data_IF_886630630397
#
_entry.id   IF_886630630397
#
_cell.length_a   1.000
_cell.length_b   1.000
_cell.length_c   1.000
_cell.angle_alpha   90.00
_cell.angle_beta   90.00
_cell.angle_gamma   90.00
#
_symmetry.space_group_name_H-M   'P 1'
#
loop_
_entity.id
_entity.type
_entity.pdbx_description
1 polymer ?
#
# COMPACT_ATOMS: atom_id res chain seq x y z
N UNK A 1 27.20 25.28 -17.90
CA UNK A 1 26.91 25.45 -16.37
C UNK A 1 25.77 26.00 -16.06
N UNK A 2 24.64 25.53 -15.94
CA UNK A 2 23.37 26.17 -15.58
C UNK A 2 23.07 25.51 -14.43
N UNK A 3 23.13 26.74 -13.58
CA UNK A 3 22.89 26.94 -11.90
C UNK A 3 21.54 25.82 -11.72
N UNK A 4 20.93 24.92 -10.82
CA UNK A 4 20.12 24.79 -10.69
C UNK A 4 19.36 25.90 -10.11
N UNK A 5 17.97 25.69 -9.99
CA UNK A 5 17.13 27.03 -8.91
C UNK A 5 17.25 27.17 -7.63
N UNK A 6 18.02 27.37 -6.74
CA UNK A 6 17.82 27.13 -5.49
C UNK A 6 16.42 27.85 -5.13
N UNK A 7 15.88 26.82 -4.98
CA UNK A 7 14.50 26.99 -3.96
C UNK A 7 13.37 26.17 -4.90
N UNK A 8 13.11 25.92 -5.46
CA UNK A 8 12.19 24.30 -6.10
C UNK A 8 11.10 25.19 -4.66
N UNK A 9 9.84 25.22 -4.37
CA UNK A 9 9.14 25.56 -3.42
C UNK A 9 7.98 23.89 -3.40
N UNK A 10 7.36 23.34 -2.82
CA UNK A 10 6.46 22.51 -2.23
C UNK A 10 5.78 23.20 -3.31
N UNK A 11 5.21 24.42 -2.99
CA UNK A 11 3.90 24.45 -4.05
C UNK A 11 4.26 24.51 -5.70
N UNK A 12 5.44 24.65 -6.12
CA UNK A 12 5.62 24.58 -7.15
C UNK A 12 6.21 22.89 -7.78
N UNK A 13 6.58 22.08 -6.86
CA UNK A 13 6.58 20.94 -7.21
C UNK A 13 5.13 19.87 -7.35
N UNK A 14 4.44 20.57 -6.41
CA UNK A 14 2.51 20.29 -6.36
C UNK A 14 2.01 20.26 -7.75
N UNK A 15 2.77 21.38 -8.71
CA UNK A 15 1.84 21.71 -9.95
C UNK A 15 2.44 21.18 -10.91
N UNK A 16 3.36 20.42 -10.43
CA UNK A 16 4.57 19.83 -11.97
C UNK A 16 3.94 18.69 -11.86
N UNK A 17 3.38 18.69 -13.50
CA UNK A 17 2.16 17.17 -14.30
C UNK A 17 3.78 16.72 -14.07
N UNK A 18 3.98 15.52 -13.65
CA UNK A 18 4.94 14.27 -14.52
C UNK A 18 6.40 15.46 -15.36
N UNK A 19 7.33 15.56 -13.80
CA UNK A 19 8.12 16.29 -14.73
C UNK A 19 9.31 15.22 -15.66
N UNK A 20 9.74 16.41 -16.08
CA UNK A 20 11.09 15.30 -17.49
C UNK A 20 12.19 15.41 -16.34
N UNK A 21 12.49 13.71 -15.78
CA UNK A 21 14.08 13.50 -15.27
C UNK A 21 14.42 12.88 -16.27
N UNK A 22 15.87 13.88 -16.44
CA UNK A 22 16.99 13.51 -17.31
C UNK A 22 18.11 13.63 -16.53
N UNK A 23 18.28 14.15 -15.53
CA UNK A 23 19.54 13.96 -14.35
C UNK A 23 18.96 14.23 -12.78
N UNK A 24 20.20 13.42 -11.88
CA UNK A 24 19.95 13.09 -10.23
C UNK A 24 19.75 14.93 -10.10
N UNK A 25 19.64 16.27 -10.81
CA UNK A 25 19.86 17.20 -10.15
C UNK A 25 18.39 17.44 -10.06
N UNK A 26 17.73 16.95 -11.66
CA UNK A 26 16.18 17.19 -11.42
C UNK A 26 15.74 16.63 -10.44
N UNK A 27 15.78 15.76 -9.19
CA UNK A 27 15.22 14.94 -7.96
C UNK A 27 15.51 15.63 -6.76
N UNK A 28 17.00 16.44 -6.66
CA UNK A 28 17.44 17.02 -5.85
C UNK A 28 16.39 18.05 -5.06
N UNK A 29 15.25 18.76 -5.47
CA UNK A 29 14.24 19.54 -4.52
C UNK A 29 13.41 18.09 -3.69
N UNK A 30 12.84 17.10 -4.43
CA UNK A 30 12.33 16.17 -4.07
C UNK A 30 13.06 15.49 -2.68
N UNK A 31 14.56 15.10 -2.70
CA UNK A 31 15.20 14.63 -1.46
C UNK A 31 15.63 15.82 -0.87
N UNK A 32 15.39 16.80 -0.88
CA UNK A 32 15.57 17.63 0.16
C UNK A 32 14.32 17.95 1.03
N UNK A 33 13.36 17.62 0.39
CA UNK A 33 11.59 17.83 0.80
C UNK A 33 11.89 16.74 2.01
N UNK A 34 11.91 15.48 1.49
CA UNK A 34 11.77 14.38 2.13
C UNK A 34 12.77 14.31 3.12
N UNK A 35 14.21 14.83 3.17
CA UNK A 35 15.18 15.03 4.14
C UNK A 35 14.74 16.34 5.47
N UNK A 36 13.58 17.06 5.03
CA UNK A 36 13.23 17.76 6.29
C UNK A 36 11.79 17.28 7.02
N UNK A 37 11.56 16.08 6.01
CA UNK A 37 10.30 15.24 6.74
C UNK A 37 10.32 14.68 7.90
N UNK A 38 9.39 14.44 9.35
CA UNK A 38 9.87 14.03 10.16
C UNK A 38 10.05 12.04 9.93
N UNK A 39 11.07 10.88 10.40
CA UNK A 39 10.71 9.19 9.88
C UNK A 39 9.46 9.33 10.65
N UNK A 40 8.35 8.53 9.97
CA UNK A 40 7.61 7.53 11.04
C UNK A 40 7.50 6.13 10.87
N UNK A 41 8.14 5.69 9.71
CA UNK A 41 8.33 4.22 9.94
C UNK A 41 7.07 3.38 8.97
N UNK A 42 6.94 4.04 7.66
CA UNK A 42 5.82 3.76 6.59
C UNK A 42 6.49 3.95 5.11
N UNK A 43 5.88 3.25 4.84
CA UNK A 43 6.14 3.03 2.98
C UNK A 43 5.45 3.22 2.30
N UNK A 44 4.31 4.36 2.75
CA UNK A 44 3.18 5.56 1.99
C UNK A 44 3.66 6.82 1.19
N UNK A 45 3.97 6.92 0.51
CA UNK A 45 4.25 8.36 -0.17
C UNK A 45 3.33 9.32 0.51
N UNK A 46 4.52 10.75 0.50
CA UNK A 46 3.87 11.65 1.55
C UNK A 46 4.07 11.54 2.82
N UNK A 47 4.50 9.92 3.65
CA UNK A 47 4.33 9.80 4.89
C UNK A 47 5.99 8.90 5.15
N UNK A 48 6.92 9.72 4.46
CA UNK A 48 8.40 8.92 4.57
C UNK A 48 9.36 10.18 4.71
N UNK A 49 10.11 10.27 5.59
CA UNK A 49 10.71 11.35 6.08
C UNK A 49 11.65 11.13 6.44
N UNK A 50 13.29 11.48 6.43
CA UNK A 50 14.30 11.33 7.00
C UNK A 50 14.96 12.44 7.59
N UNK A 51 14.16 12.85 8.26
CA UNK A 51 14.51 14.29 9.61
C UNK A 51 15.54 14.27 10.12
N UNK A 52 14.94 13.40 10.99
CA UNK A 52 16.31 12.89 12.52
C UNK A 52 17.42 12.69 11.92
N UNK A 53 17.95 12.51 10.91
CA UNK A 53 19.19 12.80 10.50
C UNK A 53 20.14 13.64 11.17
N UNK A 54 21.32 13.62 11.42
CA UNK A 54 22.40 14.67 12.16
C UNK A 54 23.48 14.78 11.55
N UNK A 55 24.15 15.54 11.50
CA UNK A 55 25.94 15.55 11.10
C UNK A 55 26.68 14.92 11.68
N UNK A 56 27.21 13.60 11.07
CA UNK A 56 27.94 12.38 11.51
C UNK A 56 26.87 11.18 11.60
N UNK A 57 25.83 11.67 11.38
CA UNK A 57 25.46 9.84 11.45
C UNK A 57 25.49 8.84 10.03
N UNK A 58 25.83 7.50 10.28
CA UNK A 58 26.73 6.63 9.70
C UNK A 58 24.94 6.28 8.65
N UNK A 59 24.40 6.31 7.31
CA UNK A 59 23.12 5.93 6.78
C UNK A 59 23.54 4.64 5.53
N UNK A 60 22.95 3.74 6.02
CA UNK A 60 22.82 2.59 4.94
C UNK A 60 21.72 2.88 4.21
N UNK A 61 21.93 3.38 2.85
CA UNK A 61 20.67 3.12 1.55
C UNK A 61 21.07 1.42 0.86
N UNK A 62 19.82 0.70 1.25
CA UNK A 62 20.25 -0.69 0.89
C UNK A 62 18.68 -1.23 -0.19
N UNK A 63 19.18 -0.88 -1.42
CA UNK A 63 18.18 -1.12 -2.68
C UNK A 63 18.22 -2.31 -3.43
N UNK A 64 17.42 -2.74 -4.64
CA UNK A 64 18.14 -3.99 -5.44
C UNK A 64 17.92 -3.46 -6.55
N UNK A 65 18.24 -3.96 -7.89
CA UNK A 65 18.56 -3.63 -9.02
C UNK A 65 17.37 -2.98 -10.19
N UNK A 66 15.91 -3.39 -9.54
CA UNK A 66 15.08 -2.87 -10.09
C UNK A 66 14.87 -1.09 -10.09
N UNK A 67 15.84 -0.53 -8.79
CA UNK A 67 15.51 0.83 -8.85
C UNK A 67 16.53 1.50 -9.93
N UNK A 68 15.78 2.74 -10.40
CA UNK A 68 16.37 3.94 -10.63
C UNK A 68 17.32 3.99 -10.42
N UNK A 69 18.60 3.63 -10.90
CA UNK A 69 20.08 4.82 -9.75
C UNK A 69 19.97 6.22 -9.50
N UNK A 70 19.50 6.64 -10.19
CA UNK A 70 18.91 8.20 -9.87
C UNK A 70 18.35 9.01 -8.88
N UNK A 71 16.75 7.69 -8.64
CA UNK A 71 16.77 8.00 -7.49
C UNK A 71 16.94 7.57 -6.12
N UNK A 72 18.08 6.78 -6.32
CA UNK A 72 19.32 6.02 -5.09
C UNK A 72 19.99 7.36 -4.93
N UNK A 73 20.84 7.85 -5.86
CA UNK A 73 21.27 8.72 -5.45
C UNK A 73 21.04 10.05 -5.36
N UNK A 74 19.85 10.49 -5.49
CA UNK A 74 19.05 11.57 -5.27
C UNK A 74 18.99 11.52 -3.56
N UNK A 75 18.47 10.39 -3.34
CA UNK A 75 18.29 9.79 -1.24
C UNK A 75 19.29 10.42 -0.97
N UNK A 76 20.53 9.58 -1.12
CA UNK A 76 21.99 9.73 -1.07
C UNK A 76 22.38 11.03 -1.00
N UNK A 77 22.60 11.63 -2.03
CA UNK A 77 23.42 13.27 -1.95
C UNK A 77 22.03 14.40 -0.87
N UNK A 78 20.64 14.07 -0.69
CA UNK A 78 19.86 14.70 -0.13
C UNK A 78 20.16 14.17 1.92
N UNK A 79 20.71 12.97 2.13
CA UNK A 79 21.20 12.37 3.40
C UNK A 79 22.52 13.62 3.57
N UNK A 80 23.41 13.34 2.40
CA UNK A 80 25.28 13.75 2.81
C UNK A 80 24.78 15.18 2.83
N UNK A 81 23.57 15.59 2.14
CA UNK A 81 23.46 17.38 2.53
C UNK A 81 23.42 17.86 4.14
N UNK A 82 22.63 16.67 4.39
CA UNK A 82 22.65 16.58 6.08
C UNK A 82 23.84 16.58 6.93
N UNK A 83 24.95 16.18 6.23
CA UNK A 83 26.06 15.98 6.97
C UNK A 83 26.38 14.92 7.12
N UNK A 84 25.51 13.57 6.73
CA UNK A 84 25.09 12.35 7.05
C UNK A 84 27.02 11.63 6.52
N UNK A 85 27.48 10.10 6.62
CA UNK A 85 28.05 9.50 5.50
C UNK A 85 27.39 8.33 5.30
N UNK A 86 27.20 8.01 3.95
CA UNK A 86 26.08 7.59 2.77
C UNK A 86 26.88 6.62 2.31
N UNK A 87 26.71 5.16 2.76
CA UNK A 87 26.68 4.01 2.19
C UNK A 87 25.50 3.31 1.05
N UNK A 88 26.22 2.76 -0.08
CA UNK A 88 24.95 2.15 -0.49
C UNK A 88 24.88 0.60 -1.14
N UNK A 89 24.39 0.35 -0.77
CA UNK A 89 24.13 -1.54 -1.03
C UNK A 89 22.89 -1.85 -2.42
N UNK A 90 23.94 -2.08 -3.17
CA UNK A 90 22.67 -2.48 -4.64
C UNK A 90 22.80 -3.77 -4.48
N UNK A 91 21.34 -4.70 -4.09
CA UNK A 91 21.28 -6.34 -4.32
C UNK A 91 20.60 -6.79 -5.38
N UNK A 92 21.45 -7.61 -5.84
CA UNK A 92 20.59 -8.02 -7.02
C UNK A 92 19.66 -8.68 -6.77
N UNK A 93 18.57 -8.20 -7.55
CA UNK A 93 17.13 -8.96 -8.07
C UNK A 93 17.24 -9.51 -9.07
N UNK A 94 16.15 -10.34 -9.56
CA UNK A 94 15.72 -11.23 -10.94
C UNK A 94 15.53 -9.72 -11.96
N UNK A 95 16.01 -10.58 -13.20
CA UNK A 95 15.98 -9.50 -14.68
C UNK A 95 14.19 -9.28 -14.25
N UNK A 96 13.98 -7.54 -14.73
CA UNK A 96 13.23 -6.62 -15.02
C UNK A 96 12.75 -7.30 -16.29
N UNK A 97 11.55 -7.83 -15.83
CA UNK A 97 10.50 -8.36 -17.00
C UNK A 97 8.86 -7.98 -16.33
N UNK A 98 8.01 -8.76 -17.87
CA UNK A 98 6.54 -8.46 -17.46
C UNK A 98 6.49 -9.20 -16.35
N UNK A 99 5.24 -8.80 -15.91
CA UNK A 99 4.75 -9.66 -14.79
C UNK A 99 3.87 -11.12 -15.24
N UNK A 100 4.19 -12.13 -14.75
CA UNK A 100 3.34 -12.79 -14.80
C UNK A 100 1.94 -13.10 -14.44
N UNK A 101 0.93 -14.06 -14.70
CA UNK A 101 -0.26 -14.35 -14.38
C UNK A 101 -0.13 -15.17 -12.71
N UNK A 102 0.87 -15.00 -12.33
CA UNK A 102 0.85 -15.98 -11.30
C UNK A 102 1.99 -14.97 -9.75
N UNK A 103 2.61 -13.90 -10.49
CA UNK A 103 3.79 -13.36 -9.21
C UNK A 103 3.41 -12.61 -7.97
N UNK A 104 2.07 -12.06 -7.83
CA UNK A 104 1.61 -12.73 -6.51
C UNK A 104 1.64 -14.04 -5.74
N UNK A 105 0.54 -14.88 -6.07
CA UNK A 105 1.20 -15.88 -5.36
C UNK A 105 2.63 -16.39 -5.03
N UNK A 106 3.36 -16.45 -6.61
CA UNK A 106 4.82 -16.73 -6.16
C UNK A 106 6.10 -15.72 -5.44
N UNK A 107 5.07 -14.65 -4.91
CA UNK A 107 5.74 -13.97 -4.46
C UNK A 107 5.52 -13.76 -2.77
N UNK A 108 3.87 -14.10 -2.28
CA UNK A 108 3.64 -14.20 -0.84
C UNK A 108 3.09 -15.42 -0.85
N UNK A 109 2.95 -16.40 -0.91
CA UNK A 109 2.42 -17.78 -0.36
C UNK A 109 3.63 -18.41 -0.12
N UNK A 110 4.02 -19.21 0.87
CA UNK A 110 5.40 -20.16 1.29
C UNK A 110 4.97 -20.98 1.96
N UNK A 111 6.17 -21.80 2.34
CA UNK A 111 5.93 -22.97 3.20
C UNK A 111 6.89 -23.41 3.88
N UNK A 112 7.92 -21.90 3.97
CA UNK A 112 9.09 -22.12 4.50
C UNK A 112 9.87 -20.78 5.31
N UNK A 113 10.21 -20.45 6.30
CA UNK A 113 10.62 -19.56 6.88
C UNK A 113 10.70 -18.31 5.52
N UNK A 114 10.23 -17.12 5.79
CA UNK A 114 10.13 -15.95 5.20
C UNK A 114 12.22 -15.36 4.89
N UNK A 115 12.34 -15.52 5.97
CA UNK A 115 13.88 -15.21 6.03
C UNK A 115 15.28 -15.88 5.33
N UNK A 116 14.85 -17.49 4.88
CA UNK A 116 15.52 -18.48 3.86
C UNK A 116 15.35 -17.83 2.90
N UNK A 117 13.95 -16.99 2.21
CA UNK A 117 13.39 -16.77 0.83
C UNK A 117 12.36 -15.60 1.30
N UNK A 118 12.92 -14.20 1.52
CA UNK A 118 12.62 -13.40 1.23
C UNK A 118 11.51 -12.86 0.38
N UNK A 119 10.56 -11.85 0.70
CA UNK A 119 9.57 -12.14 -0.30
C UNK A 119 10.14 -10.89 -1.33
N UNK A 120 10.07 -10.65 -2.62
CA UNK A 120 9.56 -9.61 -3.18
C UNK A 120 9.40 -8.14 -2.55
N UNK A 121 9.63 -7.15 -2.57
CA UNK A 121 9.59 -5.87 -2.13
C UNK A 121 9.74 -5.79 -0.57
N UNK A 122 9.87 -6.55 0.38
CA UNK A 122 10.74 -6.36 1.39
C UNK A 122 11.88 -5.95 1.96
N UNK A 123 12.03 -5.95 3.09
CA UNK A 123 13.47 -5.62 3.44
C UNK A 123 13.86 -6.87 3.73
N UNK A 124 15.50 -7.03 3.39
CA UNK A 124 16.54 -8.29 3.55
C UNK A 124 16.66 -8.55 4.84
N UNK A 125 16.57 -9.80 5.89
CA UNK A 125 17.54 -9.66 7.06
C UNK A 125 18.67 -9.52 6.96
N UNK A 126 19.28 -9.84 6.51
CA UNK A 126 20.89 -9.51 6.30
C UNK A 126 20.99 -7.95 6.38
N UNK A 127 20.74 -7.31 5.61
CA UNK A 127 21.09 -6.06 5.74
C UNK A 127 20.17 -5.04 6.61
N UNK A 128 19.23 -5.72 7.17
CA UNK A 128 18.72 -5.30 8.51
C UNK A 128 19.83 -5.71 9.64
N UNK A 129 20.79 -6.87 9.75
CA UNK A 129 22.00 -7.70 10.31
C UNK A 129 22.86 -6.72 10.42
N UNK A 130 22.91 -6.42 8.89
CA UNK A 130 24.41 -5.67 8.39
C UNK A 130 24.12 -4.60 9.07
N UNK A 131 22.91 -3.99 9.03
CA UNK A 131 22.82 -2.40 9.38
C UNK A 131 23.41 -2.71 11.03
N UNK A 132 22.84 -3.30 11.54
CA UNK A 132 22.61 -3.33 13.29
C UNK A 132 24.48 -3.74 13.79
N UNK A 133 24.90 -4.64 13.06
CA UNK A 133 26.32 -5.06 13.24
C UNK A 133 27.04 -4.29 13.00
N UNK A 134 27.18 -3.40 12.03
CA UNK A 134 27.95 -1.94 11.55
C UNK A 134 27.70 -1.04 11.99
N UNK A 135 26.43 -0.66 13.03
CA UNK A 135 26.21 0.10 14.06
C UNK A 135 25.86 1.71 13.13
N UNK A 136 24.93 1.39 11.69
CA UNK A 136 24.13 2.37 11.31
C UNK A 136 23.17 3.27 11.98
N UNK A 137 22.99 4.42 11.67
CA UNK A 137 22.25 5.11 12.57
C UNK A 137 20.55 5.28 11.86
N UNK A 138 20.73 5.18 10.43
CA UNK A 138 19.72 5.03 9.69
C UNK A 138 19.47 3.68 8.84
N UNK A 139 18.89 3.23 8.63
CA UNK A 139 18.62 2.06 7.93
C UNK A 139 17.51 2.53 6.36
N UNK A 140 17.97 3.06 5.38
CA UNK A 140 16.84 3.19 4.46
C UNK A 140 16.81 2.36 3.52
N UNK A 141 15.63 1.54 3.88
CA UNK A 141 15.70 -0.05 2.82
C UNK A 141 13.82 -0.48 2.98
N UNK A 142 13.49 -0.98 1.86
CA UNK A 142 12.02 -1.63 1.56
C UNK A 142 11.41 -0.70 0.48
N UNK A 143 10.55 -1.35 0.21
CA UNK A 143 9.62 -1.17 -0.97
C UNK A 143 8.06 -0.70 -0.81
N UNK A 144 7.45 -1.59 0.21
CA UNK A 144 6.06 -1.99 0.44
C UNK A 144 6.11 -2.98 1.72
N UNK A 145 5.56 -3.65 2.35
CA UNK A 145 4.90 -4.06 3.69
C UNK A 145 5.08 -3.66 4.83
N UNK A 146 5.57 -4.75 5.17
CA UNK A 146 5.64 -4.44 7.19
C UNK A 146 7.39 -4.07 7.38
N UNK A 147 7.74 -2.93 7.78
CA UNK A 147 8.93 -2.49 8.65
C UNK A 147 8.75 -3.43 10.21
N UNK A 148 9.82 -4.16 10.07
CA UNK A 148 10.17 -4.91 10.94
C UNK A 148 10.39 -4.18 12.71
N UNK A 149 10.60 -4.35 13.89
CA UNK A 149 11.02 -3.47 14.77
C UNK A 149 12.32 -4.34 15.31
N UNK A 150 13.17 -2.80 14.72
CA UNK A 150 14.51 -3.13 14.97
C UNK A 150 14.81 -1.69 15.90
N UNK A 151 15.98 -2.17 16.86
CA UNK A 151 16.62 -1.52 17.51
C UNK A 151 17.06 0.53 16.99
N UNK A 152 17.76 0.24 16.07
CA UNK A 152 17.87 1.24 14.91
C UNK A 152 16.67 2.24 14.41
N UNK A 153 16.71 3.69 14.09
CA UNK A 153 15.96 4.05 12.85
C UNK A 153 15.89 3.24 11.45
N UNK A 154 14.76 3.03 10.98
CA UNK A 154 14.41 2.09 9.83
C UNK A 154 13.37 3.33 8.93
N UNK A 155 13.73 3.51 7.88
CA UNK A 155 12.67 4.29 6.86
C UNK A 155 12.89 3.41 5.79
N UNK A 156 11.70 3.44 4.95
CA UNK A 156 11.45 2.85 3.55
C UNK A 156 11.99 3.67 2.70
N UNK A 157 11.92 3.28 1.41
CA UNK A 157 12.09 4.06 -0.17
C UNK A 157 11.57 3.34 -1.29
N UNK A 158 10.00 3.60 -1.15
CA UNK A 158 9.22 3.22 -1.94
C UNK A 158 9.33 3.36 -3.29
N UNK A 159 10.18 4.58 -3.45
CA UNK A 159 9.87 5.04 -4.90
C UNK A 159 11.06 4.34 -6.38
N UNK A 160 10.35 3.24 -6.71
CA UNK A 160 11.35 2.32 -7.94
C UNK A 160 11.88 3.26 -9.14
N UNK A 161 10.87 3.82 -9.48
CA UNK A 161 10.88 4.87 -10.83
C UNK A 161 11.27 6.24 -10.40
N UNK A 162 11.47 6.77 -11.43
CA UNK A 162 11.97 8.69 -11.31
C UNK A 162 10.47 9.15 -11.15
N UNK A 163 9.76 8.72 -11.84
CA UNK A 163 8.38 9.04 -12.12
C UNK A 163 7.48 8.93 -10.66
N UNK A 164 7.75 7.83 -9.91
CA UNK A 164 7.54 7.51 -8.75
C UNK A 164 8.10 8.92 -7.59
N UNK A 165 9.30 8.90 -7.51
CA UNK A 165 9.89 10.15 -6.92
C UNK A 165 9.53 11.25 -7.33
N UNK A 166 9.61 11.59 -8.55
CA UNK A 166 9.67 12.98 -8.85
C UNK A 166 7.84 12.99 -9.17
N UNK A 167 7.43 13.02 -8.32
CA UNK A 167 5.72 12.89 -8.33
C UNK A 167 5.15 14.11 -6.99
N UNK A 168 3.82 14.69 -7.21
CA UNK A 168 3.03 15.70 -6.01
C UNK A 168 3.11 14.87 -4.62
N UNK A 169 3.04 13.32 -4.85
CA UNK A 169 2.74 12.22 -4.12
C UNK A 169 4.17 12.14 -2.89
N UNK A 170 5.06 12.12 -3.52
CA UNK A 170 6.19 12.69 -2.66
C UNK A 170 6.63 13.91 -1.55
N UNK A 171 5.94 14.71 -1.83
CA UNK A 171 6.17 15.85 -1.39
C UNK A 171 4.98 16.30 -0.98
N UNK A 172 3.62 15.56 -0.92
CA UNK A 172 2.63 15.63 -0.74
C UNK A 172 2.79 16.55 1.10
N UNK A 173 1.72 17.50 1.21
CA UNK A 173 1.89 18.39 2.40
C UNK A 173 1.73 17.23 3.91
N UNK A 174 2.25 17.16 4.46
CA UNK A 174 2.30 16.08 5.46
C UNK A 174 0.99 16.24 6.53
N UNK A 175 1.00 17.60 7.32
CA UNK A 175 0.15 18.03 7.80
C UNK A 175 -1.06 17.88 7.37
N UNK A 176 -1.55 18.54 6.26
CA UNK A 176 -2.89 17.70 5.31
C UNK A 176 -2.88 16.80 5.23
N UNK A 177 -1.60 15.74 4.48
CA UNK A 177 -2.06 14.48 4.56
C UNK A 177 -2.64 13.56 6.07
N UNK A 178 -2.08 13.71 7.14
CA UNK A 178 -2.09 13.72 8.32
C UNK A 178 -3.06 14.07 8.86
N UNK A 179 -4.20 15.21 8.33
CA UNK A 179 -5.74 15.44 8.71
C UNK A 179 -6.61 14.76 7.99
N UNK A 180 -6.07 14.07 6.40
CA UNK A 180 -7.02 13.73 5.80
C UNK A 180 -7.21 12.13 6.17
N UNK A 181 -6.09 11.21 6.64
CA UNK A 181 -5.82 9.91 7.57
C UNK A 181 -6.68 9.92 8.82
N UNK A 182 -6.39 11.01 9.83
CA UNK A 182 -7.11 11.44 10.66
C UNK A 182 -8.88 11.34 10.69
N UNK A 183 -9.49 12.33 9.98
CA UNK A 183 -10.72 12.26 9.58
C UNK A 183 -11.47 11.11 8.85
N UNK A 184 -10.68 10.53 7.85
CA UNK A 184 -11.20 9.22 7.49
C UNK A 184 -11.26 8.37 8.46
N UNK A 185 -10.37 8.22 9.49
CA UNK A 185 -10.41 6.85 10.50
C UNK A 185 -11.01 7.28 11.55
N UNK A 186 -11.22 8.42 11.83
CA UNK A 186 -12.14 8.83 13.17
C UNK A 186 -14.00 8.14 12.68
N UNK A 187 -13.93 7.74 11.75
CA UNK A 187 -15.05 7.57 10.53
C UNK A 187 -15.60 5.85 11.38
N UNK A 188 -14.31 5.16 11.33
CA UNK A 188 -14.17 3.92 12.32
C UNK A 188 -14.12 3.80 13.76
N UNK A 189 -12.94 4.69 13.66
CA UNK A 189 -12.47 4.29 15.46
C UNK A 189 -13.73 5.42 16.33
N UNK A 190 -14.06 6.18 16.47
CA UNK A 190 -14.71 6.77 17.09
C UNK A 190 -16.49 6.94 16.81
N UNK A 191 -16.60 6.67 15.44
CA UNK A 191 -18.29 6.90 15.32
C UNK A 191 -18.37 5.60 14.84
N UNK A 192 -17.94 4.61 13.77
CA UNK A 192 -18.04 3.24 13.73
C UNK A 192 -17.51 2.11 13.92
N UNK A 193 -17.17 2.25 15.18
CA UNK A 193 -16.87 1.24 16.33
C UNK A 193 -18.49 0.50 16.52
N UNK A 194 -18.62 -1.02 16.58
CA UNK A 194 -19.85 -1.71 16.94
C UNK A 194 -20.59 -1.54 15.86
N UNK A 195 -20.24 -0.38 14.92
CA UNK A 195 -21.10 -0.31 13.51
C UNK A 195 -20.67 -1.40 12.42
N UNK A 196 -22.01 -1.51 11.35
CA UNK A 196 -22.17 -1.96 10.20
C UNK A 196 -21.42 -1.38 8.97
N UNK A 197 -20.56 -1.96 8.42
CA UNK A 197 -19.50 -1.54 7.40
C UNK A 197 -20.95 -2.06 5.73
N UNK A 198 -20.59 -1.27 4.59
CA UNK A 198 -21.04 -2.04 3.59
C UNK A 198 -20.22 -1.52 2.38
N UNK A 199 -19.31 -2.15 1.84
CA UNK A 199 -18.82 -2.18 0.86
C UNK A 199 -19.18 -2.62 -0.37
N UNK A 200 -19.38 -1.51 -1.93
CA UNK A 200 -19.64 -1.70 -3.00
C UNK A 200 -18.47 -1.42 -4.13
N UNK A 201 -18.60 -2.55 -4.89
CA UNK A 201 -17.43 -1.28 -6.42
C UNK A 201 -18.71 -2.34 -7.83
N UNK A 202 -18.86 -0.90 -8.74
CA UNK A 202 -19.20 -1.41 -10.02
C UNK A 202 -18.85 -2.91 -10.41
N UNK A 203 -17.34 -3.22 -10.49
CA UNK A 203 -16.80 -4.41 -10.99
C UNK A 203 -17.71 -5.87 -10.73
N UNK A 204 -18.43 -5.19 -8.85
CA UNK A 204 -19.37 -6.76 -8.30
C UNK A 204 -19.03 -7.02 -6.89
N UNK A 205 -17.75 -5.98 -5.97
CA UNK A 205 -17.96 -6.35 -4.93
C UNK A 205 -19.40 -5.37 -4.13
N UNK A 206 -19.78 -6.70 -3.54
CA UNK A 206 -20.61 -6.60 -2.14
C UNK A 206 -20.42 -6.96 -0.58
N UNK A 207 -19.83 -6.43 -0.18
CA UNK A 207 -19.26 -6.75 1.14
C UNK A 207 -19.61 -6.13 2.45
N UNK A 208 -20.01 -7.19 3.45
CA UNK A 208 -20.77 -6.47 4.44
C UNK A 208 -19.93 -7.44 6.00
N UNK A 209 -19.78 -6.58 7.11
CA UNK A 209 -19.47 -6.94 8.15
C UNK A 209 -19.46 -5.89 9.51
N UNK A 210 -19.03 -6.26 10.88
CA UNK A 210 -19.10 -5.47 11.37
C UNK A 210 -17.92 -5.07 12.27
N UNK A 211 -17.86 -3.57 12.62
CA UNK A 211 -16.71 -3.27 13.33
C UNK A 211 -16.92 -3.37 14.72
N UNK A 212 -16.36 -4.73 14.88
CA UNK A 212 -16.67 -5.41 16.45
C UNK A 212 -16.26 -4.58 17.38
N UNK A 213 -16.63 -4.45 18.27
CA UNK A 213 -15.61 -3.05 19.39
C UNK A 213 -14.27 -3.63 20.46
N UNK A 214 -14.35 -5.48 19.92
CA UNK A 214 -13.21 -5.72 20.34
C UNK A 214 -12.16 -5.77 19.50
N UNK A 215 -12.02 -5.43 18.22
CA UNK A 215 -11.01 -5.02 17.42
C UNK A 215 -10.28 -3.54 17.77
N UNK A 216 -10.48 -2.71 18.76
CA UNK A 216 -10.79 -1.81 18.61
C UNK A 216 -9.55 -1.55 20.66
N UNK A 217 -8.89 -3.00 21.10
CA UNK A 217 -8.20 -2.80 22.26
C UNK A 217 -7.16 -2.45 22.16
N UNK A 218 -6.43 -1.77 21.14
CA UNK A 218 -4.83 -1.26 21.00
C UNK A 218 -3.89 -2.47 21.22
N UNK A 219 -4.66 -3.39 20.84
CA UNK A 219 -3.20 -4.64 20.91
C UNK A 219 -3.06 -5.11 19.37
N UNK A 220 -3.63 -4.88 18.49
CA UNK A 220 -3.87 -4.98 16.99
C UNK A 220 -3.05 -3.87 16.20
N UNK A 221 -2.04 -4.29 15.41
CA UNK A 221 -1.10 -3.10 14.71
C UNK A 221 -2.01 -2.56 13.42
N UNK A 222 -2.06 -0.91 14.05
CA UNK A 222 -2.43 -0.32 13.18
C UNK A 222 -3.92 0.18 13.14
N UNK A 223 -4.44 -0.44 14.41
CA UNK A 223 -5.90 -0.26 14.95
C UNK A 223 -5.77 0.02 16.14
N UNK A 224 -5.34 1.55 16.69
CA UNK A 224 -4.98 2.03 17.44
C UNK A 224 -5.97 3.37 17.20
N UNK A 225 -6.00 4.54 18.00
CA UNK A 225 -6.19 5.53 18.27
C UNK A 225 -5.54 6.54 17.09
N UNK A 226 -4.16 6.21 16.77
CA UNK A 226 -3.25 6.42 15.97
C UNK A 226 -3.44 5.61 14.84
N UNK A 227 -3.80 5.82 13.45
CA UNK A 227 -4.07 4.98 12.17
C UNK A 227 -2.73 4.62 11.49
N UNK A 228 -2.94 3.55 10.96
CA UNK A 228 -1.73 3.38 10.14
C UNK A 228 -1.36 4.35 8.90
N UNK A 229 -0.92 5.12 8.88
CA UNK A 229 -0.67 6.77 7.91
C UNK A 229 -0.45 5.74 6.68
N UNK A 230 -1.59 6.25 5.67
CA UNK A 230 -1.50 6.13 3.94
C UNK A 230 -1.57 4.85 4.16
N UNK A 231 -2.26 4.13 4.89
CA UNK A 231 -2.77 2.44 4.53
C UNK A 231 -3.93 2.22 5.57
N UNK A 232 -5.17 2.87 5.86
CA UNK A 232 -5.99 2.55 6.46
C UNK A 232 -6.79 1.29 6.49
N UNK A 233 -6.81 0.68 7.72
CA UNK A 233 -7.87 -0.08 7.93
C UNK A 233 -9.20 -0.66 8.22
N UNK A 234 -10.10 -0.40 6.94
CA UNK A 234 -11.51 -0.62 7.50
C UNK A 234 -12.11 -1.67 8.05
N UNK A 235 -11.14 -2.81 8.08
CA UNK A 235 -12.12 -4.08 8.74
C UNK A 235 -10.64 -4.41 9.81
N UNK A 236 -10.72 -4.93 10.84
CA UNK A 236 -10.73 -5.51 12.06
C UNK A 236 -9.06 -6.63 11.60
N UNK A 237 -7.89 -6.42 11.60
CA UNK A 237 -7.23 -7.26 11.19
C UNK A 237 -6.61 -8.49 12.38
N UNK A 238 -5.89 -9.59 11.80
CA UNK A 238 -5.59 -10.55 12.72
C UNK A 238 -4.99 -10.02 13.97
N UNK A 239 -5.52 -10.50 15.65
CA UNK A 239 -6.66 -12.13 15.29
C UNK A 239 -7.99 -12.08 15.06
N UNK A 240 -8.29 -12.47 13.82
CA UNK A 240 -9.87 -12.65 13.92
C UNK A 240 -10.81 -13.20 14.83
N UNK A 241 -11.89 -12.47 15.39
CA UNK A 241 -12.58 -13.04 16.08
C UNK A 241 -13.15 -14.40 15.69
N UNK A 242 -14.03 -14.31 16.99
CA UNK A 242 -14.40 -16.15 16.58
C UNK A 242 -15.87 -15.21 15.93
N UNK A 243 -16.50 -14.78 16.74
CA UNK A 243 -17.57 -14.06 15.75
C UNK A 243 -17.44 -13.29 14.77
N UNK A 244 -16.28 -13.17 14.02
CA UNK A 244 -16.50 -12.47 12.42
C UNK A 244 -17.42 -13.28 11.68
N UNK A 245 -18.48 -12.02 11.14
CA UNK A 245 -19.76 -11.91 10.38
C UNK A 245 -19.22 -11.63 8.83
N UNK A 246 -17.83 -11.02 8.74
CA UNK A 246 -17.79 -10.71 7.52
C UNK A 246 -18.64 -12.18 6.01
N UNK A 247 -19.23 -11.13 5.48
CA UNK A 247 -20.11 -11.96 4.16
C UNK A 247 -20.63 -11.15 3.17
N UNK A 248 -20.44 -11.99 2.05
CA UNK A 248 -20.92 -11.39 1.04
C UNK A 248 -19.63 -11.61 -0.60
N UNK A 249 -19.35 -10.96 -1.24
CA UNK A 249 -18.39 -11.02 -2.50
C UNK A 249 -17.39 -9.73 -2.60
N UNK A 250 -16.15 -10.17 -3.26
CA UNK A 250 -15.43 -9.18 -3.54
C UNK A 250 -14.80 -9.85 -4.67
N UNK A 251 -15.29 -8.95 -5.88
CA UNK A 251 -14.78 -8.88 -7.45
C UNK A 251 -13.57 -7.74 -7.49
N UNK A 252 -13.17 -8.10 -8.61
CA UNK A 252 -11.80 -7.21 -9.33
C UNK A 252 -10.91 -8.10 -10.37
N UNK A 253 -10.19 -6.90 -10.92
CA UNK A 253 -9.34 -7.33 -12.37
C UNK A 253 -8.18 -7.18 -11.87
N UNK A 254 -7.46 -6.88 -10.63
CA UNK A 254 -6.06 -6.55 -10.62
C UNK A 254 -5.69 -6.97 -8.99
N UNK A 255 -4.82 -6.86 -8.78
CA UNK A 255 -4.17 -7.11 -7.45
C UNK A 255 -2.45 -6.44 -7.41
N UNK A 256 -1.85 -7.00 -6.39
CA UNK A 256 -0.72 -5.81 -6.18
C UNK A 256 0.58 -6.08 -7.04
N UNK A 257 1.02 -7.58 -7.30
CA UNK A 257 2.39 -7.52 -8.29
C UNK A 257 2.22 -8.14 -9.24
N UNK A 258 1.06 -8.89 -10.24
CA UNK A 258 1.37 -9.35 -11.19
C UNK A 258 0.55 -8.74 -12.23
N UNK A 259 0.10 -10.01 -13.87
CA UNK A 259 -0.32 -9.09 -14.66
C UNK A 259 -1.98 -8.97 -14.32
N UNK A 260 -2.97 -8.18 -14.50
CA UNK A 260 -4.21 -8.39 -14.69
C UNK A 260 -4.74 -9.27 -15.34
N UNK A 261 -5.89 -9.75 -14.20
CA UNK A 261 -6.43 -10.72 -14.33
C UNK A 261 -8.26 -10.79 -15.14
N UNK A 262 -8.99 -11.72 -16.22
CA UNK A 262 -10.05 -11.91 -16.36
C UNK A 262 -10.86 -11.73 -14.64
N UNK A 263 -12.04 -10.93 -14.48
CA UNK A 263 -13.02 -11.17 -13.43
C UNK A 263 -12.71 -11.98 -12.84
N UNK A 264 -12.18 -11.92 -11.47
CA UNK A 264 -12.66 -12.37 -10.28
C UNK A 264 -13.79 -12.20 -8.92
N UNK A 265 -14.23 -13.56 -8.60
CA UNK A 265 -15.41 -13.34 -7.79
C UNK A 265 -14.87 -14.72 -6.52
N UNK A 266 -14.78 -13.40 -5.03
CA UNK A 266 -14.39 -14.11 -4.04
C UNK A 266 -15.39 -13.66 -3.46
N UNK A 267 -15.81 -15.60 -2.96
CA UNK A 267 -17.19 -15.22 -1.90
C UNK A 267 -16.77 -15.73 -0.47
N UNK A 268 -17.19 -14.88 0.46
CA UNK A 268 -17.21 -15.04 1.79
C UNK A 268 -17.94 -15.16 2.55
N UNK A 269 -18.35 -15.95 3.44
CA UNK A 269 -19.21 -16.36 4.84
C UNK A 269 -18.46 -16.29 5.97
N UNK A 270 -19.14 -15.32 6.73
CA UNK A 270 -18.36 -15.60 8.33
C UNK A 270 -16.55 -15.18 8.38
N UNK A 271 -16.24 -14.35 7.42
CA UNK A 271 -14.73 -14.04 7.31
C UNK A 271 -14.25 -14.44 6.39
N UNK A 272 -14.58 -16.05 6.23
CA UNK A 272 -13.82 -17.10 5.60
C UNK A 272 -13.97 -17.38 4.15
N UNK A 273 -12.84 -17.20 3.40
CA UNK A 273 -13.32 -17.83 2.09
C UNK A 273 -13.93 -19.20 1.69
N UNK A 274 -15.37 -19.19 1.07
CA UNK A 274 -15.75 -20.52 0.36
C UNK A 274 -15.54 -20.58 -0.84
N UNK A 275 -15.51 -19.96 -2.07
CA UNK A 275 -15.57 -20.01 -3.16
C UNK A 275 -14.98 -18.89 -3.97
N UNK A 276 -13.91 -19.50 -5.19
CA UNK A 276 -13.77 -18.44 -5.55
C UNK A 276 -14.11 -18.77 -7.29
N UNK A 277 -14.63 -18.04 -7.99
CA UNK A 277 -15.01 -18.20 -9.43
C UNK A 277 -14.06 -17.15 -10.71
N UNK A 278 -13.79 -17.65 -11.43
CA UNK A 278 -12.97 -16.54 -12.86
C UNK A 278 -11.91 -16.93 -12.26
N UNK A 279 -11.20 -15.38 -12.70
CA UNK A 279 -9.98 -14.91 -11.84
C UNK A 279 -8.66 -15.85 -12.89
N UNK A 280 -8.95 -16.63 -14.25
CA UNK A 280 -7.82 -17.01 -14.92
C UNK A 280 -6.66 -17.54 -14.39
N UNK A 281 -5.73 -17.84 -14.19
CA UNK A 281 -4.29 -18.55 -13.12
C UNK A 281 -4.56 -18.27 -12.32
N UNK A 282 -4.79 -16.92 -11.66
CA UNK A 282 -4.70 -16.84 -10.18
C UNK A 282 -5.54 -16.99 -9.81
N UNK A 283 -7.08 -17.13 -10.17
CA UNK A 283 -8.11 -17.64 -9.28
C UNK A 283 -7.95 -19.16 -9.63
N UNK A 284 -7.22 -19.82 -10.45
CA UNK A 284 -6.41 -21.39 -9.99
C UNK A 284 -5.63 -21.22 -9.09
N UNK A 285 -4.87 -20.64 -8.74
CA UNK A 285 -4.18 -20.82 -7.42
C UNK A 285 -4.74 -20.74 -6.19
N UNK A 286 -5.53 -19.37 -6.41
CA UNK A 286 -6.49 -19.47 -5.10
C UNK A 286 -6.96 -20.54 -4.85
N UNK A 287 -7.83 -21.52 -5.68
CA UNK A 287 -8.81 -22.46 -5.35
C UNK A 287 -8.21 -23.55 -5.30
N UNK A 288 -7.03 -23.61 -5.49
CA UNK A 288 -5.28 -24.82 -5.09
C UNK A 288 -5.17 -24.47 -3.74
N UNK A 289 -4.77 -23.49 -3.17
CA UNK A 289 -4.07 -22.73 -2.11
C UNK A 289 -5.30 -22.71 -1.16
N UNK A 290 -6.60 -22.69 -1.43
CA UNK A 290 -7.75 -22.95 -0.51
C UNK A 290 -7.66 -24.17 -0.51
N UNK A 291 -8.13 -25.20 -1.31
CA UNK A 291 -8.17 -27.15 -1.08
C UNK A 291 -6.58 -27.19 -0.08
N UNK A 292 -5.95 -26.18 0.21
CA UNK A 292 -4.69 -27.24 0.55
C UNK A 292 -4.47 -26.96 2.11
N UNK A 293 -5.14 -25.60 1.87
CA UNK A 293 -5.09 -24.93 3.33
C UNK A 293 -6.70 -25.48 4.24
N UNK A 294 -7.69 -25.67 3.48
CA UNK A 294 -9.00 -25.58 4.11
C UNK A 294 -8.93 -26.56 5.83
N UNK A 295 -8.44 -27.79 5.66
CA UNK A 295 -8.19 -28.35 7.19
C UNK A 295 -7.23 -28.11 8.53
N UNK A 296 -6.36 -26.65 7.83
CA UNK A 296 -5.18 -26.44 8.51
C UNK A 296 -5.67 -25.10 10.06
N UNK A 297 -5.06 -25.59 11.48
CA UNK A 297 -5.91 -24.76 12.00
C UNK A 297 -4.67 -23.30 11.99
N UNK A 298 -4.56 -22.55 11.75
CA UNK A 298 -4.18 -21.38 12.37
C UNK A 298 -3.73 -20.85 13.58
N UNK A 299 -3.00 -19.98 14.56
CA UNK A 299 -3.20 -19.60 15.93
C UNK A 299 -4.35 -18.13 16.00
N UNK A 300 -3.52 -17.80 14.57
CA UNK A 300 -4.67 -16.41 14.01
C UNK A 300 -6.30 -16.62 13.84
N UNK A 301 -6.61 -17.52 13.46
CA UNK A 301 -8.17 -17.65 13.05
C UNK A 301 -8.85 -18.63 14.08
N UNK A 302 -10.37 -18.44 14.06
CA UNK A 302 -11.35 -18.73 14.63
C UNK A 302 -11.57 -20.42 14.24
N UNK A 303 -11.65 -20.81 13.12
CA UNK A 303 -11.80 -22.04 12.76
C UNK A 303 -10.70 -22.12 11.23
N UNK A 304 -10.41 -23.74 11.13
CA UNK A 304 -9.65 -24.04 10.08
C UNK A 304 -9.70 -23.33 8.70
N UNK A 305 -8.20 -23.29 8.05
CA UNK A 305 -8.59 -22.46 6.51
C UNK A 305 -7.75 -21.08 6.72
N UNK A 306 -7.23 -20.74 5.76
CA UNK A 306 -5.89 -20.00 5.71
C UNK A 306 -6.53 -18.70 5.41
N UNK A 307 -7.70 -18.69 4.53
CA UNK A 307 -8.01 -17.44 3.51
C UNK A 307 -9.26 -17.11 4.52
N UNK A 308 -8.77 -15.70 5.63
CA UNK A 308 -9.60 -14.85 6.48
C UNK A 308 -9.39 -13.53 5.96
N UNK A 309 -10.70 -12.92 5.89
CA UNK A 309 -10.63 -11.28 5.53
C UNK A 309 -9.88 -11.06 6.95
N UNK A 310 -9.31 -10.07 6.01
CA UNK A 310 -8.17 -9.46 7.57
C UNK A 310 -7.29 -8.25 7.17
N UNK A 311 -7.64 -7.55 6.01
CA UNK A 311 -7.19 -6.35 4.81
C UNK A 311 -8.20 -6.00 4.32
N UNK A 312 -8.68 -4.90 4.57
CA UNK A 312 -9.73 -3.56 3.61
C UNK A 312 -8.86 -2.74 4.07
N UNK A 313 -7.71 -2.30 3.19
CA UNK A 313 -7.51 -0.90 3.33
C UNK A 313 -7.18 0.06 2.02
N UNK A 314 -7.36 1.25 2.87
CA UNK A 314 -7.85 2.37 1.82
C UNK A 314 -6.36 3.26 1.81
N UNK A 315 -6.24 3.75 0.39
CA UNK A 315 -4.93 4.47 -0.18
C UNK A 315 -5.95 5.61 0.23
N UNK A 316 -4.71 6.91 0.65
CA UNK A 316 -4.90 8.44 0.64
C UNK A 316 -4.84 9.21 0.61
N UNK A 317 -3.57 8.64 -0.33
CA UNK A 317 -2.78 9.66 -1.09
C UNK A 317 -3.18 10.42 -2.77
N UNK A 318 -4.00 11.76 -2.73
CA UNK A 318 -4.22 12.05 -4.29
C UNK A 318 -3.99 12.05 -5.15
N UNK A 319 -2.79 12.36 -5.01
CA UNK A 319 -1.29 12.56 -5.77
C UNK A 319 -0.74 11.27 -6.62
N UNK A 320 -1.22 9.71 -5.94
CA UNK A 320 -0.58 8.67 -6.70
C UNK A 320 -1.09 8.75 -8.14
N UNK A 321 -0.36 8.03 -8.89
CA UNK A 321 -0.23 8.09 -10.25
C UNK A 321 0.07 6.65 -10.91
N UNK A 322 -0.67 6.05 -11.86
CA UNK A 322 -0.65 4.73 -12.72
C UNK A 322 0.88 5.28 -13.30
N UNK A 323 2.03 4.28 -12.87
CA UNK A 323 3.71 4.30 -13.49
C UNK A 323 3.35 3.75 -15.38
N UNK A 324 4.07 4.67 -15.56
CA UNK A 324 3.90 4.31 -17.43
C UNK A 324 4.64 2.96 -17.81
N UNK A 325 5.11 2.31 -17.16
CA UNK A 325 5.69 0.62 -17.65
C UNK A 325 4.78 -0.03 -16.68
N UNK A 326 4.09 0.04 -16.40
CA UNK A 326 3.14 -0.65 -15.40
C UNK A 326 3.37 -2.12 -15.46
N UNK A 327 3.53 -2.71 -16.43
CA UNK A 327 3.59 -3.74 -17.29
C UNK A 327 5.12 -4.94 -16.40
N UNK A 328 6.03 -3.99 -15.87
CA UNK A 328 7.40 -4.48 -15.86
C UNK A 328 7.45 -4.23 -14.06
N UNK A 329 8.20 -5.48 -13.75
CA UNK A 329 8.64 -5.64 -12.33
C UNK A 329 9.15 -4.25 -11.43
N UNK A 330 9.77 -3.46 -12.13
CA UNK A 330 10.21 -2.18 -11.66
C UNK A 330 9.74 -1.06 -11.72
N UNK A 331 8.20 -0.77 -12.07
CA UNK A 331 6.74 -0.43 -11.53
C UNK A 331 6.49 -0.95 -10.44
N UNK A 332 6.99 -1.42 -10.29
CA UNK A 332 5.57 -1.96 -8.54
C UNK A 332 4.37 -2.21 -8.52
N UNK A 333 4.13 -2.46 -10.22
CA UNK A 333 2.92 -2.83 -10.48
C UNK A 333 1.16 -1.87 -9.56
N UNK A 334 0.97 -2.57 -9.32
CA UNK A 334 -0.91 -2.10 -8.71
C UNK A 334 -0.56 -1.98 -7.43
N UNK A 335 0.61 -2.49 -6.22
CA UNK A 335 1.17 -1.88 -4.89
C UNK A 335 2.22 -0.40 -5.36
N UNK A 336 1.98 -0.03 -5.87
CA UNK A 336 1.25 1.64 -6.60
C UNK A 336 0.79 1.80 -6.45
N UNK A 337 -0.39 1.55 -6.90
CA UNK A 337 -1.87 2.42 -7.58
C UNK A 337 -2.23 2.62 -5.84
N UNK A 338 -2.38 1.32 -5.47
CA UNK A 338 -3.65 1.09 -4.42
C UNK A 338 -3.10 2.14 -3.23
N UNK A 339 -2.38 2.87 -2.92
CA UNK A 339 -1.35 4.46 -2.41
C UNK A 339 -2.58 5.65 -2.38
N UNK A 340 -3.21 5.12 -3.75
CA UNK A 340 -4.34 6.99 -4.32
C UNK A 340 -5.28 6.43 -3.18
N UNK A 341 -5.96 7.75 -2.84
CA UNK A 341 -7.12 7.88 -2.24
C UNK A 341 -8.59 7.18 -3.03
N UNK A 342 -8.88 6.58 -1.72
CA UNK A 342 -10.28 6.02 -2.24
C UNK A 342 -10.03 5.07 -2.99
N UNK A 343 -8.90 4.04 -3.15
CA UNK A 343 -8.73 2.73 -3.54
C UNK A 343 -8.77 2.40 -2.60
N UNK A 344 -9.53 1.02 -2.18
CA UNK A 344 -9.48 -0.13 -1.32
C UNK A 344 -8.77 -1.77 -2.16
N UNK A 345 -8.05 -2.37 -1.31
CA UNK A 345 -7.17 -3.47 -1.33
C UNK A 345 -7.46 -4.57 -0.42
N UNK A 346 -8.31 -5.32 -0.75
CA UNK A 346 -9.11 -6.71 0.18
C UNK A 346 -7.79 -7.48 0.21
N UNK A 347 -7.34 -7.67 1.31
CA UNK A 347 -6.57 -8.83 1.66
C UNK A 347 -7.14 -10.23 2.22
N UNK A 348 -6.98 -11.71 1.98
CA UNK A 348 -7.48 -12.68 2.36
C UNK A 348 -5.63 -13.69 3.01
N UNK A 349 -5.95 -14.21 4.33
CA UNK A 349 -4.51 -14.75 4.65
C UNK A 349 -4.32 -14.62 5.93
N UNK A 350 -2.47 -14.54 6.36
CA UNK A 350 -2.12 -14.24 7.36
C UNK A 350 -1.67 -12.72 7.16
N UNK A 351 -1.02 -12.05 8.63
CA UNK A 351 -0.56 -11.01 8.08
C UNK A 351 0.75 -11.13 8.00
N UNK A 352 1.41 -10.05 7.45
CA UNK A 352 2.35 -9.76 6.60
C UNK A 352 3.50 -9.81 7.79
N UNK A 353 4.51 -10.47 7.97
CA UNK A 353 6.04 -10.96 8.95
C UNK A 353 4.94 -10.74 10.22
N UNK A 354 3.54 -11.31 10.41
CA UNK A 354 3.10 -11.73 11.77
C UNK A 354 3.41 -12.92 12.59
N UNK A 355 3.25 -13.23 13.63
CA UNK A 355 4.11 -14.33 14.12
C UNK A 355 3.30 -15.51 13.84
N UNK A 356 2.29 -15.63 13.33
CA UNK A 356 1.31 -16.46 12.48
C UNK A 356 2.08 -16.87 11.40
N UNK A 357 3.01 -15.65 10.46
CA UNK A 357 3.85 -16.55 9.61
C UNK A 357 5.08 -17.21 10.14
N UNK A 358 6.09 -16.90 11.34
CA UNK A 358 7.14 -17.36 11.73
C UNK A 358 6.57 -18.68 12.53
N UNK A 359 5.19 -19.19 12.53
CA UNK A 359 4.89 -20.11 13.23
C UNK A 359 4.12 -21.19 12.45
N UNK A 360 4.04 -20.69 10.87
CA UNK A 360 3.72 -22.10 9.79
C UNK A 360 5.04 -22.16 9.22
N UNK A 361 5.76 -20.58 8.54
CA UNK A 361 6.83 -21.36 7.97
C UNK A 361 7.97 -22.23 8.89
N UNK A 362 8.24 -22.12 10.34
CA UNK A 362 8.51 -23.12 10.79
C UNK A 362 8.40 -24.46 10.84
N UNK A 363 7.19 -24.77 10.75
CA UNK A 363 6.08 -25.82 10.53
C UNK A 363 6.15 -26.38 9.16
N UNK A 364 6.80 -25.89 7.86
CA UNK A 364 6.42 -26.14 6.38
C UNK A 364 4.82 -26.23 6.07
N UNK A 365 3.86 -25.19 6.76
CA UNK A 365 2.67 -25.18 6.79
C UNK A 365 2.49 -23.97 5.56
N UNK A 366 0.89 -23.83 4.50
CA UNK A 366 1.52 -22.69 3.50
C UNK A 366 0.64 -21.32 4.68
N UNK A 367 1.69 -20.64 4.49
CA UNK A 367 1.03 -18.91 4.96
C UNK A 367 0.90 -17.95 3.70
N UNK A 368 0.58 -16.96 4.16
CA UNK A 368 0.55 -15.26 3.29
C UNK A 368 -1.05 -15.06 3.14
N UNK A 369 -1.05 -13.87 1.88
CA UNK A 369 -2.36 -13.53 1.98
C UNK A 369 -2.29 -13.21 0.19
N UNK A 370 -3.88 -12.96 -0.24
CA UNK A 370 -3.74 -12.61 -1.62
C UNK A 370 -4.92 -11.27 -1.50
N UNK A 371 -4.54 -10.54 -2.48
CA UNK A 371 -5.33 -9.55 -3.12
C UNK A 371 -6.27 -9.66 -4.06
N UNK A 372 -7.46 -8.85 -3.79
CA UNK A 372 -7.96 -8.07 -4.76
C UNK A 372 -8.17 -6.69 -5.00
N UNK A 373 -8.24 -5.73 -5.53
CA UNK A 373 -7.84 -4.23 -5.56
C UNK A 373 -9.52 -3.51 -6.23
N UNK A 374 -10.24 -2.53 -5.32
CA UNK A 374 -11.38 -2.26 -5.87
C UNK A 374 -11.05 -0.65 -6.02
N UNK A 375 -11.36 -0.21 -6.76
CA UNK A 375 -11.18 1.04 -7.82
C UNK A 375 -11.88 2.22 -7.74
N UNK A 376 -13.21 1.52 -7.47
CA UNK A 376 -14.43 2.53 -7.71
C UNK A 376 -15.22 2.81 -6.40
N UNK A 377 -14.62 1.63 -5.17
CA UNK A 377 -15.69 1.36 -4.05
C UNK A 377 -16.27 2.28 -3.17
N UNK A 378 -17.80 2.04 -3.34
CA UNK A 378 -18.45 3.14 -1.99
C UNK A 378 -18.49 2.00 -0.81
N UNK A 379 -18.16 2.85 0.09
CA UNK A 379 -17.35 2.25 1.49
C UNK A 379 -18.61 2.92 3.01
N UNK A 380 -19.50 2.54 3.06
CA UNK A 380 -20.80 3.02 3.89
C UNK A 380 -20.64 2.39 5.18
N UNK A 381 -20.39 3.06 6.35
CA UNK A 381 -20.68 2.51 8.27
C UNK A 381 -22.12 3.04 8.55
N UNK A 382 -23.35 2.48 8.87
CA UNK A 382 -24.20 2.57 9.62
C UNK A 382 -23.43 2.02 11.13
N UNK A 383 -23.63 3.37 11.83
CA UNK A 383 -23.47 3.42 13.26
C UNK A 383 -23.92 2.58 14.20
N UNK A 384 -23.35 2.60 15.63
CA UNK A 384 -24.49 1.97 16.40
C UNK A 384 -25.83 2.62 17.05
N UNK A 385 -25.54 4.13 16.43
CA UNK A 385 -26.68 5.14 16.36
C UNK A 385 -27.71 5.43 15.11
N UNK A 386 -27.60 4.07 14.36
CA UNK A 386 -28.63 4.33 13.22
C UNK A 386 -28.04 5.65 12.00
N UNK A 387 -26.89 6.11 12.39
CA UNK A 387 -26.13 7.26 11.19
C UNK A 387 -25.34 6.15 10.23
N UNK A 388 -25.66 6.70 8.81
CA UNK A 388 -24.84 6.87 7.41
C UNK A 388 -23.68 7.63 7.93
N UNK A 389 -22.42 6.60 7.44
CA UNK A 389 -21.62 7.49 7.30
C UNK A 389 -20.93 7.22 5.79
N UNK A 390 -20.87 7.79 4.69
CA UNK A 390 -19.90 7.96 3.42
C UNK A 390 -18.68 7.87 3.61
N UNK A 391 -18.00 6.76 4.05
CA UNK A 391 -16.61 7.33 3.96
C UNK A 391 -15.79 7.07 2.43
N UNK A 392 -16.22 6.39 1.50
CA UNK A 392 -15.83 7.08 0.28
C UNK A 392 -16.99 6.50 -0.70
N UNK A 393 -17.22 7.50 -1.20
CA UNK A 393 -17.92 7.12 -2.80
C UNK A 393 -17.58 7.08 -4.32
N UNK A 394 -17.99 5.77 -4.39
CA UNK A 394 -17.05 5.77 -5.81
C UNK A 394 -15.82 6.27 -5.80
N UNK A 395 -15.08 6.00 -5.30
CA UNK A 395 -13.93 6.09 -5.43
C UNK A 395 -13.41 6.72 -4.78
N UNK A 396 -13.92 8.08 -4.43
CA UNK A 396 -13.74 9.47 -4.07
C UNK A 396 -13.86 9.57 -2.47
N UNK A 397 -12.70 9.56 -1.78
CA UNK A 397 -12.84 9.58 -0.52
C UNK A 397 -13.14 11.01 -0.38
N UNK A 398 -14.43 10.89 0.68
CA UNK A 398 -15.22 12.11 1.37
C UNK A 398 -14.33 13.09 2.46
N UNK A 399 -12.87 12.59 3.01
CA UNK A 399 -12.25 13.48 3.50
C UNK A 399 -11.68 13.81 3.38
N UNK A 400 -11.51 14.00 1.81
CA UNK A 400 -11.36 15.24 0.77
C UNK A 400 -12.01 16.77 0.88
N UNK A 401 -13.45 15.79 1.42
CA UNK A 401 -14.37 17.35 1.11
C UNK A 401 -14.68 18.09 2.49
N UNK A 402 -14.22 17.76 3.32
CA UNK A 402 -14.17 18.17 4.87
C UNK A 402 -13.56 19.46 4.85
N UNK A 403 -14.52 20.41 5.37
CA UNK A 403 -13.94 21.95 5.57
C UNK A 403 -12.68 22.16 6.30
N UNK A 404 -12.39 21.56 7.58
CA UNK A 404 -10.95 21.34 7.75
C UNK A 404 -10.05 20.96 6.96
N UNK A 405 -10.11 19.87 6.24
CA UNK A 405 -9.10 19.96 5.25
C UNK A 405 -9.30 20.57 4.03
N UNK A 406 -10.19 21.37 3.53
CA UNK A 406 -9.92 21.97 2.46
C UNK A 406 -9.66 23.27 2.63
N UNK A 407 -9.62 23.78 4.12
CA UNK A 407 -9.47 24.82 5.04
C UNK A 407 -7.60 24.83 4.72
N UNK A 408 -6.86 23.91 5.54
CA UNK A 408 -6.36 23.65 5.28
C UNK A 408 -5.49 23.34 4.07
N UNK A 409 -5.60 22.78 2.86
CA UNK A 409 -5.55 22.66 1.68
C UNK A 409 -5.29 23.96 0.88
N UNK A 410 -5.96 25.21 1.08
CA UNK A 410 -6.00 26.79 0.81
C UNK A 410 -4.11 27.18 0.86
N UNK A 411 -3.79 26.63 2.29
CA UNK A 411 -2.06 27.04 2.64
C UNK A 411 -1.26 26.76 1.71
N UNK A 412 -1.36 25.76 0.59
CA UNK A 412 -0.47 24.80 -0.66
C UNK A 412 -1.13 25.31 -1.35
N UNK A 413 -1.93 25.78 -2.10
CA UNK A 413 -2.23 26.15 -3.12
C UNK A 413 -4.07 26.71 -3.34
N UNK A 414 -4.53 26.23 -4.43
CA UNK A 414 -5.83 26.21 -4.69
C UNK A 414 -6.57 24.31 -4.03
N UNK A 415 -7.21 24.42 -3.28
CA UNK A 415 -7.75 23.41 -2.71
C UNK A 415 -8.49 22.11 -3.77
N UNK A 416 -9.11 22.84 -4.72
CA UNK A 416 -9.36 22.35 -5.71
C UNK A 416 -8.81 21.05 -6.57
N UNK A 417 -7.21 21.97 -6.77
CA UNK A 417 -6.20 21.37 -7.26
C UNK A 417 -5.55 20.71 -6.76
N UNK A 418 -5.25 20.57 -4.96
CA UNK A 418 -4.44 20.06 -4.18
C UNK A 418 -4.90 18.85 -3.97
N UNK A 419 -6.43 18.60 -3.70
CA UNK A 419 -7.20 17.83 -2.53
C UNK A 419 -7.58 16.75 -4.46
N UNK A 420 -7.76 17.56 -5.58
CA UNK A 420 -8.13 16.11 -7.03
C UNK A 420 -7.47 14.65 -6.94
N UNK A 421 -7.50 13.97 -7.40
CA UNK A 421 -7.09 12.97 -7.57
C UNK A 421 -6.51 13.07 -8.96
N UNK A 422 -5.22 13.01 -8.93
CA UNK A 422 -4.42 13.11 -10.59
C UNK A 422 -4.79 12.36 -11.63
N UNK A 423 -5.00 10.78 -10.78
CA UNK A 423 -5.22 9.72 -12.05
C UNK A 423 -6.35 9.10 -11.95
N UNK A 424 -6.96 8.36 -12.75
CA UNK A 424 -7.95 7.59 -12.84
C UNK A 424 -7.79 6.76 -13.61
N UNK A 425 -8.25 5.11 -13.21
CA UNK A 425 -7.57 3.71 -13.78
C UNK A 425 -8.12 3.51 -14.77
N UNK A 426 -9.40 4.26 -15.37
CA UNK A 426 -9.70 4.38 -16.84
C UNK A 426 -10.26 3.05 -17.42
N UNK A 427 -11.07 2.57 -16.59
CA UNK A 427 -11.79 1.34 -16.86
C UNK A 427 -12.71 1.27 -17.47
N UNK A 428 -12.97 0.71 -18.70
CA UNK A 428 -14.05 0.77 -19.74
C UNK A 428 -15.74 0.32 -19.48
N UNK A 429 -16.75 1.43 -19.58
CA UNK A 429 -17.85 1.10 -19.02
C UNK A 429 -18.01 1.30 -17.40
N UNK A 430 -17.26 1.68 -16.87
CA UNK A 430 -17.00 2.46 -15.34
C UNK A 430 -16.40 3.78 -15.44
N UNK A 431 -15.28 4.32 -15.81
CA UNK A 431 -15.04 5.40 -15.45
C UNK A 431 -14.34 6.08 -17.25
N UNK A 432 -14.33 5.08 -18.06
CA UNK A 432 -13.62 5.43 -19.61
C UNK A 432 -14.98 4.75 -20.28
N UNK A 433 -15.47 5.14 -21.61
CA UNK A 433 -15.91 4.61 -22.92
C UNK A 433 -14.85 3.28 -23.10
N UNK A 434 -16.58 2.19 -22.84
CA UNK A 434 -16.56 0.63 -24.18
C UNK A 434 -17.58 0.49 -23.19
N UNK A 435 -16.49 -0.74 -22.90
CA UNK A 435 -17.39 -2.23 -22.41
C UNK A 435 -16.51 -2.80 -21.70
N UNK A 436 -17.62 -2.72 -20.12
CA UNK A 436 -17.11 -3.74 -19.15
C UNK A 436 -16.56 -5.47 -19.31
N UNK A 437 -17.89 -5.14 -19.61
CA UNK A 437 -17.51 -6.89 -20.07
C UNK A 437 -16.45 -7.40 -21.02
N UNK A 438 -16.18 -6.68 -21.97
CA UNK A 438 -15.02 -6.40 -22.96
C UNK A 438 -13.62 -6.09 -21.90
N UNK A 439 -13.43 -5.47 -21.39
CA UNK A 439 -12.23 -5.16 -20.18
C UNK A 439 -12.35 -6.40 -19.22
N UNK A 440 -13.25 -6.81 -18.59
CA UNK A 440 -13.29 -7.61 -17.78
C UNK A 440 -13.13 -9.38 -18.04
N UNK A 441 -12.68 -9.06 -19.60
CA UNK A 441 -12.32 -10.88 -20.00
C UNK A 441 -10.83 -10.51 -20.03
N UNK A 442 -10.51 -9.69 -20.63
CA UNK A 442 -8.66 -9.15 -20.92
C UNK A 442 -8.23 -7.71 -20.12
N UNK A 443 -8.04 -7.83 -19.01
CA UNK A 443 -8.05 -6.02 -18.36
C UNK A 443 -6.68 -5.98 -18.89
N UNK A 444 -5.76 -6.31 -19.11
CA UNK A 444 -4.16 -6.18 -19.44
C UNK A 444 -4.14 -5.54 -20.48
N UNK A 445 -4.77 -6.06 -21.60
CA UNK A 445 -4.98 -5.36 -22.80
C UNK A 445 -5.10 -3.69 -23.23
N UNK A 446 -6.37 -3.56 -21.99
CA UNK A 446 -6.36 -2.11 -21.93
C UNK A 446 -5.74 -1.44 -20.42
N UNK A 447 -4.86 -2.10 -19.57
CA UNK A 447 -4.16 -1.29 -18.08
C UNK A 447 -2.26 -1.24 -19.00
N UNK A 448 -2.33 -2.17 -20.10
CA UNK A 448 -1.01 -1.78 -20.08
C UNK A 448 -0.36 -1.11 -21.41
N UNK A 449 -1.56 -0.43 -22.15
CA UNK A 449 -1.40 0.54 -23.29
C UNK A 449 -0.68 1.90 -22.88
#
# INVERSE_FOLDING_TARGET
MCEAPESTTVAALLEMDRPRVVAVDDLMAYAREICKQQEVRRTAPGFIGYGATKPGDRVLVAVDTHYDKRVVEAVARGLREMGASVDVVTVEAQPDREFTTTDEVDVIMRREPWTKRPRRWEGLPWIEELAAREKYDLLVHGKGGGIPNVPYRYEAIPWLQTDHFASAATVYPRDLHTLINMKTWLAFFERGRGGKVHVTDPEGTDLRYTLFPEYFDGTRRGYTDVPWWGHLLAHGPTPILPKEDATGTVSGTTSHFQKPFPKIRVTLENGRLERVEGGGDYGDAWRALHGESKDTQYPCFPRPGLFWLWEVAIGTNPKIQRPPNIHLLSSGGFEWERRRSGIIHVGLGTRWRGSEEVWAGERGILYGHLHVHLFFPSLVIETPKGEELTVIDKGHLTALDDPQVRDLAAKYGDPDRILAAEWSPGVPGIDAPGSYEEYAREPARFIYR
#
